data_IF_624322203525
#
_entry.id   IF_624322203525
#
_cell.length_a   1.000
_cell.length_b   1.000
_cell.length_c   1.000
_cell.angle_alpha   90.00
_cell.angle_beta   90.00
_cell.angle_gamma   90.00
#
_symmetry.space_group_name_H-M   'P 1'
#
loop_
_entity.id
_entity.type
_entity.pdbx_description
1 polymer ?
#
# COMPACT_ATOMS: atom_id res chain seq x y z
N UNK A 1 9.69 -8.35 9.21
CA UNK A 1 8.68 -8.67 8.39
C UNK A 1 8.36 -7.47 7.18
N UNK A 2 7.62 -7.81 6.25
CA UNK A 2 7.84 -6.75 5.06
C UNK A 2 6.76 -6.91 4.20
N UNK A 3 5.87 -5.98 4.22
CA UNK A 3 4.43 -5.85 3.53
C UNK A 3 4.24 -4.59 2.53
N UNK A 4 3.69 -5.76 1.48
CA UNK A 4 3.56 -4.96 0.09
C UNK A 4 1.74 -4.46 0.05
N UNK A 5 1.48 -3.27 0.03
CA UNK A 5 0.43 -3.04 -0.38
C UNK A 5 -0.11 -2.21 -1.36
N UNK A 6 -0.92 -3.06 -2.41
CA UNK A 6 -1.52 -2.80 -3.62
C UNK A 6 -2.81 -2.64 -3.89
N UNK A 7 -3.12 -0.96 -4.31
CA UNK A 7 -4.41 -0.29 -4.03
C UNK A 7 -5.03 -0.18 -5.25
N UNK A 8 -6.19 0.01 -5.34
CA UNK A 8 -6.85 0.54 -6.61
C UNK A 8 -7.97 1.65 -5.92
N UNK A 9 -7.26 3.23 -6.45
CA UNK A 9 -8.35 4.19 -6.13
C UNK A 9 -8.91 5.17 -7.39
N UNK A 10 -10.36 5.38 -7.65
CA UNK A 10 -11.01 5.98 -8.77
C UNK A 10 -10.47 7.46 -8.43
N UNK A 11 -11.51 7.70 -7.18
CA UNK A 11 -11.23 9.12 -6.64
C UNK A 11 -10.36 9.43 -5.40
N UNK A 12 -9.40 8.46 -4.70
CA UNK A 12 -8.64 8.69 -4.00
C UNK A 12 -8.75 8.52 -2.45
N UNK A 13 -10.42 8.08 -1.88
CA UNK A 13 -10.62 7.42 -0.65
C UNK A 13 -9.65 5.52 -0.48
N UNK A 14 -9.72 4.92 -1.52
CA UNK A 14 -8.65 3.79 -0.99
C UNK A 14 -7.48 4.21 -0.90
N UNK A 15 -6.80 5.07 -1.85
CA UNK A 15 -5.56 5.73 -1.66
C UNK A 15 -5.47 6.14 -0.17
N UNK A 16 -6.26 7.18 0.68
CA UNK A 16 -6.02 7.53 1.91
C UNK A 16 -5.88 6.16 2.86
N UNK A 17 -6.62 5.33 2.65
CA UNK A 17 -6.78 4.54 3.64
C UNK A 17 -5.79 3.29 3.01
N UNK A 18 -5.49 3.42 2.27
CA UNK A 18 -4.13 2.51 1.47
C UNK A 18 -3.08 3.14 2.64
N UNK A 19 -2.87 4.39 2.97
CA UNK A 19 -1.39 5.26 3.13
C UNK A 19 -1.80 5.37 4.87
N UNK A 20 -2.99 5.31 5.24
CA UNK A 20 -3.00 4.40 6.98
C UNK A 20 -2.91 3.55 7.17
N UNK A 21 -2.95 2.30 6.29
CA UNK A 21 -2.81 1.29 6.84
C UNK A 21 -0.60 1.13 6.60
N UNK A 22 -0.45 1.66 5.75
CA UNK A 22 1.18 1.96 5.24
C UNK A 22 1.70 2.40 7.17
N UNK A 23 1.43 3.56 7.40
CA UNK A 23 1.51 4.15 7.73
C UNK A 23 1.50 3.26 9.42
N UNK A 24 0.45 2.91 9.85
CA UNK A 24 0.42 1.90 11.09
C UNK A 24 1.26 0.47 11.30
N UNK A 25 1.69 0.39 9.95
CA UNK A 25 2.56 -1.29 10.00
C UNK A 25 4.06 -0.22 10.09
N UNK A 26 4.16 1.32 9.56
CA UNK A 26 6.06 1.63 9.90
C UNK A 26 5.61 2.13 11.34
N UNK A 27 4.96 2.92 12.17
CA UNK A 27 5.01 2.88 13.47
C UNK A 27 4.91 1.81 14.55
N UNK A 28 4.51 0.34 13.99
CA UNK A 28 4.47 -0.86 14.79
C UNK A 28 6.38 -1.72 14.20
N UNK A 29 7.43 -0.80 14.08
CA UNK A 29 8.29 -1.26 12.93
C UNK A 29 8.76 -2.01 12.25
N UNK A 30 7.18 -2.22 11.40
CA UNK A 30 7.63 -2.61 10.48
C UNK A 30 7.66 -2.16 8.86
N UNK A 31 8.28 -2.99 8.08
CA UNK A 31 8.35 -2.34 6.86
C UNK A 31 7.13 -2.54 5.76
N UNK A 32 6.80 -1.55 4.93
CA UNK A 32 5.68 -1.37 4.03
C UNK A 32 5.85 -0.72 2.55
N UNK A 33 5.91 -0.94 1.29
CA UNK A 33 5.96 -0.88 -0.24
C UNK A 33 4.76 -0.15 0.10
N UNK A 34 4.23 0.45 -1.04
CA UNK A 34 2.67 0.87 -1.22
C UNK A 34 2.89 1.26 -2.48
N UNK A 35 2.06 0.57 -3.27
CA UNK A 35 1.95 1.06 -4.70
C UNK A 35 0.47 1.51 -5.17
N UNK A 36 0.19 2.11 -6.05
CA UNK A 36 -0.62 1.86 -7.06
C UNK A 36 -1.04 0.44 -7.88
N UNK A 37 -2.23 0.24 -8.16
CA UNK A 37 -2.12 -0.74 -9.38
C UNK A 37 -1.47 -0.67 -10.57
N UNK A 38 -1.56 0.31 -10.62
CA UNK A 38 -1.18 1.09 -12.19
C UNK A 38 0.99 0.99 -12.16
N UNK A 39 1.10 0.80 -10.87
CA UNK A 39 2.68 0.49 -10.70
C UNK A 39 3.46 -0.36 -10.96
N UNK A 40 2.53 -1.97 -10.65
CA UNK A 40 2.65 -3.14 -10.45
C UNK A 40 2.31 -4.22 -11.65
N UNK A 41 3.16 -5.13 -11.93
CA UNK A 41 2.95 -5.86 -13.10
C UNK A 41 3.41 -7.08 -12.16
N UNK A 42 1.64 -8.24 -12.24
CA UNK A 42 2.00 -9.34 -12.24
C UNK A 42 2.86 -10.17 -12.81
N UNK A 43 3.88 -11.13 -12.23
CA UNK A 43 4.90 -12.02 -12.41
C UNK A 43 4.35 -13.09 -11.73
N UNK A 44 3.94 -14.33 -12.52
CA UNK A 44 3.62 -15.76 -12.55
C UNK A 44 5.02 -16.75 -12.69
#
# INVERSE_FOLDING_TARGET
>A
MRVCVVYYSQTGNTKKMAEAISKGIKEANGQCDLFSLREVTPRW
#
